data_IF_113223781640
#
_entry.id   IF_113223781640
#
_cell.length_a   1.000
_cell.length_b   1.000
_cell.length_c   1.000
_cell.angle_alpha   90.00
_cell.angle_beta   90.00
_cell.angle_gamma   90.00
#
_symmetry.space_group_name_H-M   'P 1'
#
loop_
_entity.id
_entity.type
_entity.pdbx_description
1 polymer ?
#
# COMPACT_ATOMS: atom_id res chain seq x y z
N UNK A 1 21.27 6.00 15.68
CA UNK A 1 20.33 7.07 15.52
C UNK A 1 18.38 6.50 16.11
N UNK A 2 18.57 7.10 17.25
CA UNK A 2 17.26 7.06 17.74
C UNK A 2 15.78 6.89 17.48
N UNK A 3 15.55 6.83 16.28
CA UNK A 3 14.25 6.85 15.52
C UNK A 3 13.78 5.49 15.29
N UNK A 4 13.48 4.88 16.39
CA UNK A 4 12.93 3.62 16.16
C UNK A 4 11.73 4.06 16.54
N UNK A 5 10.39 4.71 15.42
CA UNK A 5 9.75 4.55 15.87
C UNK A 5 8.77 3.75 15.08
N UNK A 6 7.81 3.38 15.74
CA UNK A 6 6.18 2.84 15.12
C UNK A 6 5.31 3.64 13.92
N UNK A 7 5.95 4.59 13.51
CA UNK A 7 5.38 5.52 12.85
C UNK A 7 5.91 5.30 11.24
N UNK A 8 5.14 5.32 9.76
CA UNK A 8 5.65 5.64 8.73
C UNK A 8 6.16 7.31 8.35
N UNK A 9 7.48 6.89 8.23
CA UNK A 9 8.69 8.22 8.17
C UNK A 9 7.86 8.25 6.23
N UNK A 10 7.67 9.15 6.27
CA UNK A 10 7.80 9.53 4.62
C UNK A 10 8.90 10.97 4.19
N UNK A 11 9.51 10.22 3.41
CA UNK A 11 9.90 11.53 2.27
C UNK A 11 9.22 12.80 1.65
N UNK A 12 9.86 14.07 2.20
CA UNK A 12 9.60 15.29 1.15
C UNK A 12 10.42 15.42 0.17
N UNK A 13 11.54 14.61 -0.24
CA UNK A 13 12.26 15.12 -0.79
C UNK A 13 12.10 14.82 -2.47
N UNK A 14 11.83 15.59 -3.10
CA UNK A 14 11.15 15.43 -4.35
C UNK A 14 12.39 14.40 -5.50
N UNK A 15 13.49 14.37 -5.43
CA UNK A 15 14.50 13.68 -6.03
C UNK A 15 14.49 12.56 -5.08
N UNK A 16 14.37 11.91 -3.94
CA UNK A 16 14.45 11.07 -3.55
C UNK A 16 13.58 9.77 -3.88
N UNK A 17 13.97 8.44 -4.39
CA UNK A 17 13.79 7.16 -4.66
C UNK A 17 12.56 6.75 -3.79
N UNK A 18 13.58 6.70 -2.67
CA UNK A 18 12.38 6.54 -1.40
C UNK A 18 11.48 7.81 -1.25
N UNK A 19 10.11 7.26 -0.88
CA UNK A 19 8.72 7.32 -0.97
C UNK A 19 8.28 7.64 0.48
N UNK A 20 8.66 6.28 1.63
CA UNK A 20 8.52 6.38 3.25
C UNK A 20 9.08 5.14 3.06
N UNK A 21 10.18 5.35 4.65
CA UNK A 21 10.80 3.51 5.81
C UNK A 21 9.69 3.65 6.84
N UNK A 22 9.92 2.29 7.12
CA UNK A 22 9.17 1.94 8.20
C UNK A 22 9.87 0.77 9.04
N UNK A 23 9.96 0.55 10.16
CA UNK A 23 10.68 -0.10 11.21
C UNK A 23 9.57 -1.28 11.81
N UNK A 24 9.45 -2.55 10.69
CA UNK A 24 8.60 -3.46 11.37
C UNK A 24 8.97 -3.61 13.02
N UNK A 25 10.38 -3.92 13.17
CA UNK A 25 11.08 -4.22 14.53
C UNK A 25 10.87 -3.40 15.91
N UNK A 26 10.25 -1.67 15.28
CA UNK A 26 9.74 -1.10 16.39
C UNK A 26 8.01 -2.11 16.63
N UNK A 27 7.09 -2.04 16.28
CA UNK A 27 6.07 -3.05 16.35
C UNK A 27 6.34 -4.70 17.21
N UNK A 28 6.93 -5.32 16.15
CA UNK A 28 7.17 -6.41 16.48
C UNK A 28 8.49 -6.97 16.26
N UNK A 29 9.28 -7.15 18.47
CA UNK A 29 10.67 -7.37 18.49
C UNK A 29 10.86 -8.32 16.94
N UNK A 30 12.13 -8.19 16.98
CA UNK A 30 13.35 -8.93 15.86
C UNK A 30 14.06 -9.98 16.74
N UNK A 31 13.82 -11.73 16.47
CA UNK A 31 14.18 -12.46 16.50
C UNK A 31 15.42 -12.43 17.38
N UNK A 32 16.50 -11.40 16.56
CA UNK A 32 17.81 -10.88 16.95
C UNK A 32 17.67 -9.35 17.06
N UNK A 33 17.82 -9.53 18.31
CA UNK A 33 18.03 -7.58 19.06
C UNK A 33 19.15 -6.97 18.47
N UNK A 34 20.42 -7.69 17.68
CA UNK A 34 21.32 -6.94 17.28
C UNK A 34 21.32 -6.25 16.15
N UNK A 35 19.65 -6.35 14.85
CA UNK A 35 19.37 -5.89 14.41
C UNK A 35 17.99 -5.53 14.03
N UNK A 36 17.81 -4.22 13.32
CA UNK A 36 16.56 -3.99 13.15
C UNK A 36 16.14 -4.61 11.57
N UNK A 37 15.12 -4.26 11.42
CA UNK A 37 14.19 -4.46 10.00
C UNK A 37 14.05 -3.13 9.19
N UNK A 38 14.00 -2.61 8.26
CA UNK A 38 13.92 -1.17 7.83
C UNK A 38 13.20 -1.79 6.33
N UNK A 39 11.72 -1.51 6.22
CA UNK A 39 11.17 -1.37 5.18
C UNK A 39 11.34 -0.30 4.33
N UNK A 40 11.57 -0.32 3.16
CA UNK A 40 11.54 0.54 2.14
C UNK A 40 10.52 0.99 0.85
N UNK A 41 9.88 1.90 1.17
CA UNK A 41 9.18 1.98 -0.29
C UNK A 41 9.31 2.70 -1.50
N UNK A 42 9.81 2.34 -2.72
CA UNK A 42 9.72 3.51 -3.79
C UNK A 42 8.58 3.12 -4.53
N UNK A 43 7.82 4.30 -5.16
CA UNK A 43 6.49 4.47 -5.72
C UNK A 43 6.88 5.13 -7.22
N UNK A 44 8.16 5.77 -7.53
CA UNK A 44 8.46 6.39 -8.89
C UNK A 44 8.49 5.14 -9.93
N UNK A 45 8.83 5.41 -10.87
CA UNK A 45 8.50 4.57 -12.09
C UNK A 45 10.10 4.89 -12.52
N UNK A 46 10.93 3.93 -13.04
CA UNK A 46 12.27 4.01 -12.81
C UNK A 46 12.69 2.63 -13.97
N UNK A 47 13.65 3.02 -14.56
CA UNK A 47 14.08 2.07 -15.51
C UNK A 47 15.63 1.01 -15.01
N UNK A 48 15.84 0.88 -13.51
CA UNK A 48 16.98 0.77 -12.91
C UNK A 48 16.65 -0.51 -12.75
N UNK A 49 17.99 -1.68 -12.81
CA UNK A 49 17.87 -2.88 -12.66
C UNK A 49 18.04 -2.93 -10.97
N UNK A 50 17.43 -4.25 -10.36
CA UNK A 50 17.31 -4.45 -9.21
C UNK A 50 18.18 -4.18 -7.94
N UNK A 51 19.79 -4.30 -8.39
CA UNK A 51 20.90 -4.07 -8.20
C UNK A 51 21.00 -2.66 -7.94
N UNK A 52 21.59 -1.83 -8.59
CA UNK A 52 21.38 -0.47 -8.94
C UNK A 52 20.40 0.38 -8.34
N UNK A 53 19.05 -0.20 -8.18
CA UNK A 53 17.83 0.84 -7.07
C UNK A 53 17.84 0.14 -5.84
N UNK A 54 18.80 -1.14 -4.94
CA UNK A 54 19.11 -1.54 -3.90
C UNK A 54 20.37 -0.66 -3.45
N UNK A 55 21.38 -0.80 -4.30
CA UNK A 55 22.44 0.43 -4.32
C UNK A 55 21.99 1.84 -4.21
N UNK A 56 21.39 2.15 -4.77
CA UNK A 56 21.01 3.94 -5.07
C UNK A 56 19.81 4.35 -3.22
N UNK A 57 19.09 3.11 -3.19
CA UNK A 57 18.35 3.08 -1.62
C UNK A 57 19.30 2.98 -0.52
N UNK A 58 20.17 2.52 -0.87
CA UNK A 58 21.13 2.47 0.32
C UNK A 58 21.73 3.75 0.49
N UNK A 59 22.17 3.93 -0.46
CA UNK A 59 23.05 5.54 -0.80
C UNK A 59 22.22 6.89 0.38
N UNK A 60 20.90 5.83 -0.52
CA UNK A 60 19.85 7.60 0.32
C UNK A 60 19.76 7.36 1.86
N UNK A 61 19.30 6.12 2.15
CA UNK A 61 19.15 5.72 3.50
C UNK A 61 20.50 5.58 4.40
N UNK A 62 21.19 6.52 3.93
CA UNK A 62 22.55 7.09 4.77
C UNK A 62 22.84 8.05 4.55
N UNK A 63 22.24 8.79 3.38
CA UNK A 63 22.22 10.39 3.46
C UNK A 63 21.38 11.03 4.10
N UNK A 64 20.33 10.84 4.08
CA UNK A 64 18.70 11.43 4.37
C UNK A 64 18.35 10.63 5.61
N UNK A 65 18.89 9.45 6.11
CA UNK A 65 18.13 8.98 7.38
C UNK A 65 19.16 8.42 8.08
N UNK A 66 20.37 8.40 8.05
CA UNK A 66 21.44 8.22 8.49
C UNK A 66 21.85 7.10 9.19
N UNK A 67 21.04 5.78 8.49
CA UNK A 67 21.30 4.85 8.31
C UNK A 67 22.96 4.53 7.65
N UNK A 68 24.04 4.33 8.06
CA UNK A 68 25.12 4.12 7.47
C UNK A 68 25.38 2.38 7.22
N UNK A 69 24.91 1.71 7.93
CA UNK A 69 25.01 0.50 7.58
C UNK A 69 23.67 -0.56 7.40
N UNK A 70 23.80 -1.13 6.05
CA UNK A 70 22.43 -1.94 5.64
C UNK A 70 22.61 -3.18 5.23
N UNK A 71 22.41 -4.51 5.30
CA UNK A 71 22.14 -4.92 4.49
C UNK A 71 21.23 -5.50 3.73
N UNK A 72 21.25 -5.84 2.76
CA UNK A 72 19.47 -5.83 1.81
C UNK A 72 19.45 -8.00 2.15
N UNK A 73 17.66 -7.69 2.30
CA UNK A 73 17.38 -8.50 2.39
C UNK A 73 15.91 -9.25 1.06
N UNK A 74 15.68 -8.86 0.64
CA UNK A 74 14.82 -8.94 -0.22
C UNK A 74 13.86 -7.62 -0.95
N UNK A 75 13.98 -8.01 -2.22
CA UNK A 75 12.88 -7.09 -2.79
C UNK A 75 12.26 -7.67 -3.37
N UNK A 76 10.61 -7.02 -3.46
CA UNK A 76 9.86 -7.14 -3.94
C UNK A 76 8.83 -6.20 -5.35
N UNK A 77 8.46 -6.51 -6.23
CA UNK A 77 8.41 -6.32 -7.29
C UNK A 77 6.79 -5.52 -7.47
N UNK A 78 5.90 -4.90 -7.16
CA UNK A 78 4.29 -4.91 -7.15
C UNK A 78 4.05 -3.98 -8.52
N UNK A 79 4.11 -4.49 -9.56
CA UNK A 79 3.38 -3.97 -10.68
C UNK A 79 1.95 -3.14 -10.97
N UNK A 80 0.97 -3.54 -10.07
CA UNK A 80 -0.30 -3.35 -9.86
C UNK A 80 -0.72 -3.01 -8.37
N UNK A 81 0.68 -2.61 -7.19
CA UNK A 81 -0.23 -2.43 -6.05
C UNK A 81 -1.38 -1.28 -5.69
N UNK A 82 -1.50 -0.44 -6.60
CA UNK A 82 -2.61 0.51 -5.93
C UNK A 82 -3.67 0.62 -7.22
N UNK A 83 -5.11 0.80 -7.41
CA UNK A 83 -5.56 0.86 -8.76
C UNK A 83 -5.92 2.37 -9.10
N UNK A 84 -5.53 2.88 -10.34
CA UNK A 84 -5.66 3.81 -10.42
C UNK A 84 -7.00 4.51 -11.05
N UNK A 85 -6.93 5.45 -10.08
CA UNK A 85 -8.36 6.10 -9.47
C UNK A 85 -8.28 7.79 -10.58
N UNK A 86 -9.16 7.56 -11.41
CA UNK A 86 -9.74 8.83 -12.28
C UNK A 86 -10.20 9.89 -11.20
N UNK A 87 -10.65 9.62 -10.11
CA UNK A 87 -11.79 10.69 -9.35
C UNK A 87 -11.74 9.83 -8.00
N UNK A 88 -11.38 10.57 -6.57
CA UNK A 88 -11.73 10.13 -5.69
C UNK A 88 -12.75 10.42 -4.98
N UNK A 89 -13.33 8.95 -4.64
CA UNK A 89 -15.03 9.47 -3.55
C UNK A 89 -15.03 8.81 -2.21
N UNK A 90 -15.51 9.01 -1.03
CA UNK A 90 -15.56 8.59 0.08
C UNK A 90 -16.61 7.55 -0.45
N UNK A 91 -17.80 7.40 -1.05
CA UNK A 91 -18.78 6.64 -0.84
C UNK A 91 -18.85 5.69 -2.16
N UNK A 92 -18.76 4.53 -2.44
CA UNK A 92 -19.06 3.53 -3.63
C UNK A 92 -19.99 4.09 -4.33
N UNK A 93 -19.97 3.81 -6.02
CA UNK A 93 -21.01 4.34 -6.80
C UNK A 93 -21.53 2.98 -6.68
N UNK A 94 -22.74 2.92 -6.44
CA UNK A 94 -23.74 2.05 -6.83
C UNK A 94 -23.84 1.32 -7.64
N UNK A 95 -23.75 2.03 -9.05
CA UNK A 95 -24.72 1.95 -10.45
C UNK A 95 -23.23 1.08 -11.14
N UNK A 96 -21.73 1.49 -10.84
CA UNK A 96 -20.76 1.05 -11.24
C UNK A 96 -20.43 0.01 -10.42
N UNK A 97 -20.96 -0.55 -8.84
CA UNK A 97 -20.92 -2.33 -8.43
C UNK A 97 -21.50 -3.14 -9.24
N UNK A 98 -23.00 -2.97 -9.90
CA UNK A 98 -23.85 -3.82 -10.68
C UNK A 98 -22.74 -4.26 -11.89
N UNK A 99 -22.07 -5.63 -12.03
CA UNK A 99 -21.53 -5.83 -12.79
C UNK A 99 -22.64 -6.67 -14.26
N UNK A 100 -23.28 -7.41 -13.59
CA UNK A 100 -24.04 -8.31 -14.83
C UNK A 100 -25.68 -8.53 -13.18
N UNK A 101 -26.62 -9.20 -13.95
CA UNK A 101 -27.81 -9.73 -13.40
C UNK A 101 -26.83 -10.63 -12.28
N UNK A 102 -27.19 -10.59 -10.79
CA UNK A 102 -26.55 -11.51 -9.75
C UNK A 102 -25.57 -11.47 -9.47
N UNK A 103 -24.68 -10.25 -10.04
CA UNK A 103 -23.53 -10.46 -9.46
C UNK A 103 -22.95 -8.74 -9.35
N UNK A 104 -22.35 -8.66 -8.15
CA UNK A 104 -21.94 -7.33 -7.75
C UNK A 104 -20.34 -7.03 -7.74
N UNK A 105 -19.62 -6.30 -7.82
CA UNK A 105 -18.52 -6.24 -7.62
C UNK A 105 -18.23 -5.30 -6.41
N UNK A 106 -17.15 -5.28 -5.35
CA UNK A 106 -16.37 -4.61 -4.70
C UNK A 106 -15.27 -4.42 -4.69
N UNK A 107 -13.98 -3.73 -3.97
CA UNK A 107 -13.05 -3.36 -4.12
C UNK A 107 -12.66 -2.26 -3.47
N UNK A 108 -11.70 -1.84 -3.24
CA UNK A 108 -11.05 -0.54 -3.29
C UNK A 108 -11.00 0.83 -4.09
N UNK A 109 -10.72 0.03 -5.44
CA UNK A 109 -11.20 0.55 -6.62
C UNK A 109 -12.27 1.09 -7.40
N UNK A 110 -13.27 0.82 -6.18
CA UNK A 110 -14.98 1.62 -6.21
C UNK A 110 -14.75 3.30 -5.65
N UNK A 111 -13.55 3.38 -4.87
CA UNK A 111 -13.80 4.89 -3.99
C UNK A 111 -12.70 5.44 -4.03
N UNK A 112 -11.76 4.70 -2.97
CA UNK A 112 -10.28 5.63 -2.93
C UNK A 112 -9.08 5.12 -2.82
N UNK A 113 -9.12 3.55 -3.04
CA UNK A 113 -8.12 3.35 -3.04
C UNK A 113 -7.80 2.74 -1.32
N UNK A 114 -8.63 2.35 -0.45
CA UNK A 114 -8.32 2.24 1.13
C UNK A 114 -8.73 0.91 1.14
N UNK A 115 -8.43 0.46 2.28
CA UNK A 115 -8.41 -0.77 2.86
C UNK A 115 -9.74 -0.06 3.46
N UNK A 116 -10.51 0.54 3.76
CA UNK A 116 -11.83 1.20 4.42
C UNK A 116 -12.44 1.36 3.17
N UNK A 117 -12.18 1.85 1.90
CA UNK A 117 -13.08 1.47 1.18
C UNK A 117 -13.85 0.43 0.68
N UNK A 118 -12.43 -0.53 0.60
CA UNK A 118 -12.68 -2.18 0.20
C UNK A 118 -13.71 -2.87 1.03
N UNK A 119 -13.83 -2.24 2.07
CA UNK A 119 -14.55 -2.87 3.21
C UNK A 119 -15.94 -2.62 3.08
N UNK A 120 -16.14 -0.93 3.34
CA UNK A 120 -17.61 -0.31 2.92
C UNK A 120 -18.18 -0.46 1.70
N UNK A 121 -17.10 -1.36 0.32
CA UNK A 121 -17.93 -1.52 -0.91
C UNK A 121 -18.39 -2.94 -0.70
N UNK A 122 -17.66 -3.88 0.08
CA UNK A 122 -18.12 -5.07 0.52
C UNK A 122 -19.62 -5.08 1.11
N UNK A 123 -19.73 -4.39 1.75
CA UNK A 123 -21.35 -3.91 2.58
C UNK A 123 -22.44 -3.35 1.88
N UNK A 124 -21.77 -2.55 0.90
CA UNK A 124 -22.71 -2.16 -0.64
C UNK A 124 -23.20 -3.15 -1.43
N UNK A 125 -22.19 -4.10 -1.43
CA UNK A 125 -22.52 -4.64 -2.29
C UNK A 125 -23.45 -6.06 -1.90
N UNK A 126 -23.27 -6.25 -1.04
CA UNK A 126 -23.93 -7.26 0.31
C UNK A 126 -25.56 -6.89 0.43
N UNK A 127 -25.44 -5.44 0.35
CA UNK A 127 -26.66 -5.03 0.63
C UNK A 127 -27.58 -5.18 -0.65
N UNK A 128 -27.16 -4.44 -1.85
CA UNK A 128 -27.51 -4.62 -3.16
C UNK A 128 -28.28 -6.12 -3.36
N UNK A 129 -27.14 -7.35 -3.09
CA UNK A 129 -27.37 -8.25 -3.62
C UNK A 129 -28.38 -8.82 -2.52
N UNK A 130 -29.22 -9.05 -1.42
CA UNK A 130 -30.06 -8.86 -0.45
C UNK A 130 -31.27 -7.95 -1.08
N UNK A 131 -30.90 -6.94 -1.21
CA UNK A 131 -32.09 -6.41 -1.87
C UNK A 131 -32.66 -6.93 -3.00
N UNK A 132 -31.74 -7.25 -3.93
CA UNK A 132 -32.24 -7.98 -5.28
C UNK A 132 -32.89 -9.16 -4.99
N UNK A 133 -32.09 -10.05 -4.28
CA UNK A 133 -33.26 -11.41 -3.93
C UNK A 133 -34.58 -11.22 -3.55
N UNK A 134 -34.60 -10.16 -2.29
CA UNK A 134 -35.65 -9.75 -1.78
C UNK A 134 -37.20 -9.90 -2.84
N UNK A 135 -36.59 -9.01 -3.63
CA UNK A 135 -37.81 -8.60 -4.54
C UNK A 135 -37.84 -10.08 -5.75
N UNK A 136 -37.31 -10.90 -5.94
CA UNK A 136 -37.37 -11.82 -6.69
C UNK A 136 -37.59 -13.28 -5.97
N UNK A 137 -38.06 -13.22 -4.81
CA UNK A 137 -38.14 -14.27 -4.17
C UNK A 137 -39.73 -14.91 -4.30
N UNK A 138 -40.70 -14.07 -4.87
CA UNK A 138 -41.57 -14.13 -5.68
C UNK A 138 -42.11 -15.03 -6.89
#
# INVERSE_FOLDING_TARGET
TDIKSPLIHLSALSDSLINNIFYPTSVQPSPDPHYDLVSVTVVKQHSLSSEVLVCQVQGELEKYFSIKKSKFIKHYILPKALPELKSVSYEPNLDLMKYRDKIWLCGDYTSNGSLNAAMLSGERAAECALKYLKCHQN
#
